data_IF_875208580544
#
_entry.id   IF_875208580544
#
_cell.length_a   1.000
_cell.length_b   1.000
_cell.length_c   1.000
_cell.angle_alpha   90.00
_cell.angle_beta   90.00
_cell.angle_gamma   90.00
#
_symmetry.space_group_name_H-M   'P 1'
#
loop_
_entity.id
_entity.type
_entity.pdbx_description
1 polymer ?
#
# COMPACT_ATOMS: atom_id res chain seq x y z
N UNK A 1 14.25 -3.17 -0.30
CA UNK A 1 13.65 -2.74 -1.54
C UNK A 1 12.96 -1.10 -1.19
N UNK A 2 13.63 -0.39 -2.60
CA UNK A 2 13.11 1.00 -2.53
C UNK A 2 12.00 0.99 -3.14
N UNK A 3 10.87 1.51 -2.06
CA UNK A 3 9.56 1.76 -2.98
C UNK A 3 9.21 3.25 -4.15
N UNK A 4 8.43 2.66 -5.20
CA UNK A 4 8.05 3.30 -6.69
C UNK A 4 6.91 3.75 -5.94
N UNK A 5 6.81 5.29 -5.69
CA UNK A 5 4.96 5.83 -5.28
C UNK A 5 5.04 6.14 -7.01
N UNK A 6 3.76 6.06 -7.30
CA UNK A 6 2.85 5.88 -8.17
C UNK A 6 1.27 6.60 -7.80
N UNK A 7 0.92 7.33 -8.68
CA UNK A 7 -0.50 8.00 -8.44
C UNK A 7 -1.47 7.36 -9.66
N UNK A 8 -1.08 6.65 -10.56
CA UNK A 8 -1.93 6.27 -12.05
C UNK A 8 -1.37 5.19 -12.24
N UNK A 9 -2.39 4.29 -12.72
CA UNK A 9 -2.37 2.79 -13.18
C UNK A 9 -1.33 2.96 -14.30
N UNK A 10 -1.50 3.93 -14.96
CA UNK A 10 0.02 3.86 -16.28
C UNK A 10 1.23 4.08 -15.55
N UNK A 11 1.47 5.00 -14.71
CA UNK A 11 3.09 4.92 -13.55
C UNK A 11 3.31 3.70 -12.84
N UNK A 12 2.66 2.82 -12.48
CA UNK A 12 3.04 1.32 -11.91
C UNK A 12 3.05 0.65 -12.92
N UNK A 13 2.41 0.43 -14.63
CA UNK A 13 2.44 0.24 -15.02
C UNK A 13 3.88 -0.08 -15.87
N UNK A 14 4.33 1.94 -16.10
CA UNK A 14 5.64 1.81 -16.40
C UNK A 14 6.66 1.47 -15.13
N UNK A 15 6.69 1.43 -13.91
CA UNK A 15 7.30 0.84 -13.36
C UNK A 15 7.82 -0.31 -12.97
N UNK A 16 6.83 -1.07 -13.18
CA UNK A 16 6.99 -2.52 -13.16
C UNK A 16 7.45 -3.01 -14.62
N UNK A 17 7.33 -2.27 -15.71
CA UNK A 17 8.01 -3.19 -17.14
C UNK A 17 9.16 -2.64 -16.77
N UNK A 18 9.80 -1.61 -16.39
CA UNK A 18 11.03 -0.93 -16.45
C UNK A 18 11.75 -2.14 -15.05
N UNK A 19 11.41 -2.35 -14.38
CA UNK A 19 11.63 -3.10 -13.16
C UNK A 19 12.46 -4.28 -13.65
N UNK A 20 14.02 -4.61 -12.76
CA UNK A 20 14.23 -5.96 -13.23
C UNK A 20 13.40 -7.29 -13.25
N UNK A 21 13.10 -8.34 -14.12
CA UNK A 21 11.90 -9.48 -14.00
C UNK A 21 12.04 -10.76 -12.25
N UNK A 22 13.66 -10.57 -12.14
CA UNK A 22 13.84 -11.46 -11.14
C UNK A 22 13.82 -10.63 -9.85
N UNK A 23 13.78 -8.99 -9.64
CA UNK A 23 13.57 -8.97 -9.04
C UNK A 23 11.95 -8.10 -8.04
N UNK A 24 11.90 -8.09 -6.76
CA UNK A 24 10.53 -7.74 -6.46
C UNK A 24 10.71 -6.42 -6.63
N UNK A 25 8.71 -5.83 -6.59
CA UNK A 25 8.90 -4.33 -6.72
C UNK A 25 7.89 -3.95 -5.74
N UNK A 26 8.29 -2.96 -4.84
CA UNK A 26 7.39 -2.36 -4.05
C UNK A 26 6.76 -1.51 -4.75
N UNK A 27 5.46 -1.03 -4.80
CA UNK A 27 4.81 0.38 -5.37
C UNK A 27 3.92 0.96 -3.89
N UNK A 28 4.27 2.52 -4.12
CA UNK A 28 3.41 2.90 -2.82
C UNK A 28 2.60 3.61 -3.23
N UNK A 29 1.68 4.17 -3.06
CA UNK A 29 0.66 5.21 -3.23
C UNK A 29 1.59 6.71 -2.88
N UNK A 30 0.67 7.93 -3.39
CA UNK A 30 0.61 9.19 -2.81
C UNK A 30 1.18 9.20 -1.43
N UNK A 31 1.48 10.34 -0.64
CA UNK A 31 1.41 10.58 0.69
C UNK A 31 -0.23 10.66 1.09
N UNK A 32 -1.08 10.21 1.99
CA UNK A 32 -2.27 10.34 2.50
C UNK A 32 -3.03 10.03 1.38
N UNK A 33 -3.24 9.00 0.54
CA UNK A 33 -3.89 8.54 -0.92
C UNK A 33 -5.34 7.69 0.00
N UNK A 34 -5.21 7.34 1.18
CA UNK A 34 -6.08 6.61 1.28
C UNK A 34 -7.34 7.47 1.21
N UNK A 35 -7.12 8.92 1.59
CA UNK A 35 -7.87 10.00 2.47
C UNK A 35 -8.47 10.62 1.12
N UNK A 36 -7.45 10.66 0.22
CA UNK A 36 -7.69 11.56 -0.93
C UNK A 36 -8.41 11.23 -2.03
N UNK A 37 -7.59 9.86 -2.71
CA UNK A 37 -8.21 8.99 -3.97
C UNK A 37 -9.28 7.70 -3.47
N UNK A 38 -8.68 7.59 -1.99
CA UNK A 38 -9.52 6.73 -1.72
C UNK A 38 -9.16 4.99 -1.48
N UNK A 39 -9.38 4.51 -0.53
CA UNK A 39 -8.56 2.72 -0.20
C UNK A 39 -9.79 1.93 -1.96
N UNK A 40 -10.31 2.21 -2.19
CA UNK A 40 -11.08 1.58 -2.86
C UNK A 40 -10.74 1.81 -4.26
N UNK A 41 -9.56 3.39 -4.77
CA UNK A 41 -8.91 3.16 -6.13
C UNK A 41 -7.67 2.52 -5.69
N UNK A 42 -7.24 2.34 -4.54
CA UNK A 42 -6.00 1.48 -4.17
C UNK A 42 -6.32 0.27 -4.65
N UNK A 43 -7.71 -0.64 -4.42
CA UNK A 43 -7.21 -2.09 -4.20
C UNK A 43 -7.85 -2.49 -5.96
N UNK A 44 -8.45 -1.72 -6.48
CA UNK A 44 -8.66 -1.38 -7.93
C UNK A 44 -7.92 -1.67 -8.78
N UNK A 45 -6.72 -0.61 -8.81
CA UNK A 45 -5.69 -0.42 -9.54
C UNK A 45 -4.30 -1.68 -9.44
N UNK A 46 -4.44 -2.10 -7.55
CA UNK A 46 -3.31 -3.01 -7.52
C UNK A 46 -4.09 -4.57 -7.60
N UNK A 47 -5.25 -4.79 -7.82
CA UNK A 47 -6.08 -5.83 -8.52
C UNK A 47 -5.33 -6.25 -10.15
N UNK A 48 -6.13 -4.58 -11.09
CA UNK A 48 -5.40 -4.59 -12.09
C UNK A 48 -3.93 -4.84 -12.82
N UNK A 49 -3.23 -4.49 -11.52
CA UNK A 49 -1.96 -5.00 -11.65
C UNK A 49 -1.27 -6.07 -11.44
N UNK A 50 -1.94 -7.09 -10.46
CA UNK A 50 -1.95 -8.42 -10.30
C UNK A 50 -2.43 -9.29 -11.40
N UNK A 51 -3.58 -8.75 -12.29
CA UNK A 51 -4.26 -9.39 -12.96
C UNK A 51 -3.15 -9.27 -14.68
N UNK A 52 -2.82 -7.99 -14.70
CA UNK A 52 -1.96 -7.80 -15.93
C UNK A 52 -0.40 -8.47 -15.87
N UNK A 53 0.16 -8.47 -14.35
CA UNK A 53 1.16 -8.85 -14.20
C UNK A 53 1.55 -10.45 -12.94
N UNK A 54 1.13 -11.15 -13.93
CA UNK A 54 0.64 -12.16 -12.65
C UNK A 54 1.94 -13.15 -12.45
N UNK A 55 2.91 -12.98 -12.92
CA UNK A 55 4.37 -13.52 -12.71
C UNK A 55 5.59 -12.37 -11.96
N UNK A 56 4.98 -11.34 -11.30
CA UNK A 56 5.85 -10.25 -10.85
C UNK A 56 5.44 -10.51 -9.11
N UNK A 57 6.50 -10.13 -8.74
CA UNK A 57 6.43 -10.48 -7.24
C UNK A 57 6.17 -8.38 -6.70
N UNK A 58 5.19 -8.34 -6.38
CA UNK A 58 4.44 -7.54 -5.95
C UNK A 58 3.96 -6.78 -4.51
N UNK A 59 4.48 -6.13 -3.92
CA UNK A 59 4.10 -5.41 -2.95
C UNK A 59 3.23 -4.39 -2.74
N UNK A 60 2.32 -4.10 -2.62
CA UNK A 60 1.58 -2.66 -2.72
C UNK A 60 1.16 -2.09 -1.45
N UNK A 61 2.17 -0.80 -1.27
CA UNK A 61 1.91 -0.12 -0.27
C UNK A 61 0.48 1.24 -0.03
N UNK A 62 -0.43 1.16 0.77
CA UNK A 62 -1.14 2.41 0.76
C UNK A 62 -0.71 3.07 1.97
N UNK A 63 -0.58 4.37 1.70
CA UNK A 63 -0.41 5.22 2.22
C UNK A 63 -1.90 6.03 3.08
N UNK A 64 -2.24 6.22 4.60
CA UNK A 64 -3.13 6.38 5.07
C UNK A 64 -2.27 7.80 5.62
N UNK A 65 -0.89 8.29 5.53
CA UNK A 65 -0.99 9.82 6.57
C UNK A 65 -0.90 9.61 7.77
N UNK A 66 -1.06 10.40 8.62
CA UNK A 66 -1.46 10.56 9.91
C UNK A 66 -3.29 10.27 10.67
N UNK A 67 -3.90 9.38 9.78
CA UNK A 67 -4.91 9.48 10.47
C UNK A 67 -5.29 8.15 10.52
N UNK A 68 -5.40 7.40 12.16
CA UNK A 68 -5.64 6.22 12.19
C UNK A 68 -6.98 5.70 11.70
N UNK A 69 -7.72 6.48 11.91
CA UNK A 69 -9.33 5.86 11.07
C UNK A 69 -8.73 5.19 9.77
N UNK A 70 -8.18 5.91 9.01
CA UNK A 70 -7.66 5.45 7.20
C UNK A 70 -7.10 4.42 7.59
N UNK A 71 -6.17 4.15 8.22
CA UNK A 71 -5.49 2.66 8.82
C UNK A 71 -6.25 1.32 8.94
N UNK A 72 -6.99 1.39 10.04
CA UNK A 72 -8.15 1.05 10.44
C UNK A 72 -9.32 0.25 9.17
N UNK A 73 -10.00 1.53 8.23
CA UNK A 73 -10.47 1.59 7.37
C UNK A 73 -9.85 0.51 6.14
N UNK A 74 -8.37 1.27 5.72
CA UNK A 74 -8.18 0.38 5.01
C UNK A 74 -7.18 -0.77 5.19
N UNK A 75 -7.31 -1.47 6.73
CA UNK A 75 -7.29 -2.85 6.71
C UNK A 75 -8.77 -3.56 7.14
N UNK A 76 -9.46 -3.38 6.85
CA UNK A 76 -10.81 -4.03 6.97
C UNK A 76 -11.46 -4.11 5.83
N UNK A 77 -10.81 -3.10 4.49
CA UNK A 77 -11.00 -3.35 3.39
C UNK A 77 -10.35 -4.69 2.67
N UNK A 78 -8.97 -5.01 2.77
CA UNK A 78 -8.53 -5.95 3.03
C UNK A 78 -7.17 -5.74 2.66
N UNK A 79 -6.75 -4.27 2.62
CA UNK A 79 -5.34 -3.64 2.58
C UNK A 79 -4.10 -4.94 3.24
N UNK A 80 -3.33 -5.85 2.41
CA UNK A 80 -2.48 -6.24 3.36
C UNK A 80 -0.99 -5.14 3.40
N UNK A 81 -0.73 -4.08 2.91
CA UNK A 81 0.08 -3.56 3.34
C UNK A 81 0.06 -1.95 3.62
N UNK A 82 -0.32 -1.02 4.66
CA UNK A 82 -0.30 0.01 4.97
C UNK A 82 0.58 0.77 5.53
N UNK A 83 1.06 2.33 5.48
CA UNK A 83 2.02 2.83 5.47
C UNK A 83 0.99 4.54 6.46
N UNK A 84 1.72 4.29 7.79
CA UNK A 84 0.95 5.52 8.52
C UNK A 84 2.72 6.37 9.24
N UNK A 85 2.37 7.82 8.89
CA UNK A 85 3.64 8.74 9.15
C UNK A 85 2.80 9.41 10.54
N UNK A 86 3.57 10.07 10.97
CA UNK A 86 3.34 11.56 12.06
C UNK A 86 2.13 10.75 13.53
N UNK A 87 2.00 9.42 13.94
CA UNK A 87 1.08 8.76 14.42
C UNK A 87 2.54 8.47 15.64
N UNK A 88 1.97 8.90 17.26
CA UNK A 88 2.44 8.05 18.47
C UNK A 88 3.02 7.27 18.16
N UNK A 89 3.82 6.64 18.80
CA UNK A 89 4.32 5.41 18.79
C UNK A 89 3.59 4.43 19.66
N UNK A 90 2.90 4.44 20.74
CA UNK A 90 1.57 3.95 21.15
C UNK A 90 0.58 3.02 20.22
N UNK A 91 0.11 4.80 19.66
CA UNK A 91 -1.11 4.92 18.48
C UNK A 91 -0.52 3.55 17.34
N UNK A 92 0.78 3.54 17.11
CA UNK A 92 1.60 2.81 16.21
C UNK A 92 1.53 1.38 16.50
N UNK A 93 2.07 1.21 17.57
CA UNK A 93 2.22 -0.36 18.49
C UNK A 93 0.81 -1.22 18.04
N UNK A 94 -0.50 -0.43 18.40
CA UNK A 94 -1.78 -0.89 18.75
C UNK A 94 -1.86 -1.10 17.01
N UNK A 95 -2.11 0.09 16.32
CA UNK A 95 -2.24 -0.26 14.74
C UNK A 95 -1.56 -1.50 14.15
N UNK A 96 -0.32 -1.56 14.48
CA UNK A 96 0.77 -2.73 14.19
C UNK A 96 0.64 -3.77 14.26
N UNK A 97 -0.35 -4.34 15.78
CA UNK A 97 -0.84 -5.41 16.37
C UNK A 97 -1.66 -5.88 15.50
N UNK A 98 -3.02 -4.57 15.75
CA UNK A 98 -4.26 -5.00 14.73
C UNK A 98 -3.66 -5.91 13.42
N UNK A 99 -2.92 -4.65 13.00
CA UNK A 99 -2.95 -5.02 11.56
C UNK A 99 -2.51 -6.11 11.37
N UNK A 100 -1.04 -7.18 12.52
CA UNK A 100 -0.75 -8.55 12.73
C UNK A 100 -2.06 -9.12 12.90
N UNK A 101 -3.33 -9.20 13.22
CA UNK A 101 -4.11 -10.00 13.90
C UNK A 101 -5.10 -10.18 12.58
N UNK A 102 -4.92 -9.01 12.12
CA UNK A 102 -5.75 -9.09 10.69
C UNK A 102 -4.92 -9.90 9.13
N UNK A 103 -3.70 -10.29 9.82
CA UNK A 103 -2.85 -11.04 8.54
C UNK A 103 -2.20 -10.05 7.34
N UNK A 104 -2.41 -8.65 7.93
CA UNK A 104 -1.79 -7.44 7.49
C UNK A 104 -0.65 -6.84 8.04
N UNK A 105 -0.29 -5.70 7.44
CA UNK A 105 1.06 -5.16 8.12
C UNK A 105 1.44 -3.81 8.07
N UNK A 106 1.67 -2.88 9.18
CA UNK A 106 1.86 -1.34 8.94
C UNK A 106 3.33 -1.10 8.54
N UNK A 107 3.70 -0.33 8.07
CA UNK A 107 4.84 0.47 8.01
C UNK A 107 4.51 1.78 8.53
N UNK A 108 6.26 2.20 8.57
CA UNK A 108 6.57 3.81 9.14
C UNK A 108 6.43 5.02 8.20
#
# INVERSE_FOLDING_TARGET
MTPVTVQSLDQARTALRAADPDRPVRLQSPPGAAGQHGIGWWLALTRLLAEEFPQREMEAVLDCGDAPGAVLAALRAGVPLVRASGLPDEMRDRLADIARRMGARLLA
#
